data_IF_280021682615
#
_entry.id   IF_280021682615
#
_cell.length_a   1.000
_cell.length_b   1.000
_cell.length_c   1.000
_cell.angle_alpha   90.00
_cell.angle_beta   90.00
_cell.angle_gamma   90.00
#
_symmetry.space_group_name_H-M   'P 1'
#
loop_
_entity.id
_entity.type
_entity.pdbx_description
1 polymer ?
#
# COMPACT_ATOMS: atom_id res chain seq x y z
N UNK A 1 -30.89 31.26 -18.09
CA UNK A 1 -29.31 31.48 -18.03
C UNK A 1 -28.78 30.60 -16.53
N UNK A 2 -27.60 29.75 -17.14
CA UNK A 2 -26.88 28.82 -16.34
C UNK A 2 -25.79 30.23 -15.55
N UNK A 3 -26.24 30.91 -14.17
CA UNK A 3 -25.01 31.32 -13.21
C UNK A 3 -24.26 29.89 -12.71
N UNK A 4 -23.29 30.19 -13.69
CA UNK A 4 -21.89 29.19 -13.14
C UNK A 4 -20.67 30.31 -12.80
N UNK A 5 -21.03 30.72 -11.56
CA UNK A 5 -19.59 31.54 -10.98
C UNK A 5 -18.52 31.00 -11.18
N UNK A 6 -17.59 31.91 -11.26
CA UNK A 6 -15.94 30.62 -11.26
C UNK A 6 -15.77 30.86 -10.00
N UNK A 7 -15.12 29.18 -9.84
CA UNK A 7 -15.00 28.54 -9.06
C UNK A 7 -13.46 29.74 -8.35
N UNK A 8 -13.36 30.14 -7.29
CA UNK A 8 -11.81 30.99 -6.91
C UNK A 8 -11.17 29.97 -6.75
N UNK A 9 -9.85 30.40 -7.22
CA UNK A 9 -8.53 29.94 -6.97
C UNK A 9 -7.90 29.48 -5.82
N UNK A 10 -8.32 30.62 -5.10
CA UNK A 10 -7.82 30.82 -3.31
C UNK A 10 -8.97 29.77 -2.54
N UNK A 11 -10.34 29.22 -2.77
CA UNK A 11 -11.11 28.42 -2.09
C UNK A 11 -10.38 27.31 -2.37
N UNK A 12 -10.28 26.65 -3.46
CA UNK A 12 -9.74 24.81 -3.58
C UNK A 12 -8.35 24.78 -2.84
N UNK A 13 -7.55 26.04 -3.16
CA UNK A 13 -6.10 25.72 -2.39
C UNK A 13 -6.62 25.38 -0.89
N UNK A 14 -7.35 26.50 -0.41
CA UNK A 14 -7.60 26.62 1.13
C UNK A 14 -8.22 25.35 1.20
N UNK A 15 -9.17 24.27 0.18
CA UNK A 15 -9.75 23.24 0.59
C UNK A 15 -8.62 21.99 0.38
N UNK A 16 -7.98 22.11 -0.28
CA UNK A 16 -7.02 21.01 -0.80
C UNK A 16 -5.68 21.10 0.85
N UNK A 17 -5.52 22.22 1.33
CA UNK A 17 -4.76 22.35 2.32
C UNK A 17 -5.43 21.52 3.67
N UNK A 18 -6.84 21.79 3.44
CA UNK A 18 -7.75 21.17 4.85
C UNK A 18 -7.96 19.99 4.57
N UNK A 19 -8.16 19.45 3.31
CA UNK A 19 -7.93 17.89 3.03
C UNK A 19 -7.01 17.03 3.55
N UNK A 20 -5.69 17.66 3.39
CA UNK A 20 -4.51 16.53 3.72
C UNK A 20 -4.25 17.57 5.02
N UNK A 21 -4.78 18.57 5.94
CA UNK A 21 -4.82 18.45 7.22
C UNK A 21 -5.28 17.14 8.22
N UNK A 22 -6.90 16.71 7.07
CA UNK A 22 -7.29 16.44 8.03
C UNK A 22 -7.02 14.52 7.85
N UNK A 23 -6.29 14.03 6.73
CA UNK A 23 -5.72 12.94 6.19
C UNK A 23 -4.51 12.78 7.06
N UNK A 24 -4.10 14.00 7.60
CA UNK A 24 -2.45 13.63 8.14
C UNK A 24 -3.27 13.53 9.79
N UNK A 25 -4.03 14.16 10.35
CA UNK A 25 -4.93 13.87 11.64
C UNK A 25 -5.60 12.13 11.76
N UNK A 26 -6.13 11.63 10.71
CA UNK A 26 -6.29 10.70 10.54
C UNK A 26 -5.50 9.73 10.81
N UNK A 27 -4.33 9.51 9.46
CA UNK A 27 -3.20 9.28 9.90
C UNK A 27 -2.09 8.81 11.47
N UNK A 28 -2.49 10.35 11.91
CA UNK A 28 -2.11 10.35 13.63
C UNK A 28 -2.58 9.65 14.20
N UNK A 29 -4.05 9.07 14.47
CA UNK A 29 -4.86 8.59 14.67
C UNK A 29 -4.98 7.32 14.72
N UNK A 30 -4.30 6.82 13.85
CA UNK A 30 -4.29 5.30 13.46
C UNK A 30 -2.87 4.96 14.18
N UNK A 31 -1.81 5.81 13.74
CA UNK A 31 -1.01 5.44 14.58
C UNK A 31 -1.09 5.40 15.64
N UNK A 32 -1.80 5.95 16.62
CA UNK A 32 -1.86 6.14 18.42
C UNK A 32 -2.71 4.88 18.46
N UNK A 33 -4.04 4.46 17.99
CA UNK A 33 -4.69 3.59 17.84
C UNK A 33 -4.03 1.63 18.02
N UNK A 34 -3.04 1.71 16.46
CA UNK A 34 -2.27 0.81 16.23
C UNK A 34 -0.95 0.74 17.66
N UNK A 35 -0.74 1.99 17.89
CA UNK A 35 0.37 1.81 19.06
C UNK A 35 -0.25 1.53 20.68
N UNK A 36 -1.03 1.85 20.92
CA UNK A 36 -2.28 1.17 22.09
C UNK A 36 -2.28 -0.30 22.40
N UNK A 37 -2.44 -0.63 23.67
CA UNK A 37 -2.54 -2.28 24.33
C UNK A 37 -3.83 -2.84 23.25
N UNK A 38 -5.04 -2.16 23.54
CA UNK A 38 -6.17 -2.45 22.72
C UNK A 38 -6.00 -2.79 21.12
N UNK A 39 -5.38 -2.10 20.38
CA UNK A 39 -4.96 -1.91 18.96
C UNK A 39 -4.06 -2.86 18.60
N UNK A 40 -3.08 -3.50 19.71
CA UNK A 40 -2.09 -4.38 19.43
C UNK A 40 -2.82 -5.50 19.65
N UNK A 41 -3.74 -6.18 20.88
CA UNK A 41 -4.74 -7.30 20.40
C UNK A 41 -5.38 -7.44 19.83
N UNK A 42 -6.02 -6.45 19.32
CA UNK A 42 -6.78 -6.30 17.96
C UNK A 42 -6.00 -6.69 16.44
N UNK A 43 -4.86 -6.59 16.85
CA UNK A 43 -3.92 -6.87 15.50
C UNK A 43 -3.58 -8.21 15.24
N UNK A 44 -3.00 -8.82 16.62
CA UNK A 44 -2.49 -10.12 17.18
C UNK A 44 -4.12 -10.88 16.61
N UNK A 45 -5.12 -10.73 17.39
CA UNK A 45 -6.88 -11.24 17.22
C UNK A 45 -7.11 -11.26 15.80
N UNK A 46 -6.98 -10.26 14.77
CA UNK A 46 -7.22 -10.44 13.47
C UNK A 46 -6.31 -11.09 12.43
N UNK A 47 -4.96 -11.13 12.49
CA UNK A 47 -4.00 -11.43 11.86
C UNK A 47 -3.36 -13.04 12.66
N UNK A 48 -3.33 -13.25 13.74
CA UNK A 48 -3.45 -14.60 14.15
C UNK A 48 -1.13 -14.55 14.20
N UNK A 49 -0.94 -13.33 14.37
CA UNK A 49 0.88 -12.72 14.38
C UNK A 49 0.90 -13.03 15.59
N UNK A 50 1.88 -13.69 15.88
CA UNK A 50 2.44 -13.76 17.90
C UNK A 50 4.09 -13.56 17.46
N UNK A 51 4.23 -12.75 16.59
CA UNK A 51 5.75 -11.86 16.84
C UNK A 51 5.36 -10.19 17.57
N UNK A 52 5.58 -10.10 18.83
CA UNK A 52 5.61 -8.85 19.39
C UNK A 52 5.95 -7.89 17.95
N UNK A 53 7.07 -8.24 18.09
CA UNK A 53 8.31 -7.14 17.04
C UNK A 53 7.83 -6.56 15.97
N UNK A 54 6.85 -7.51 15.18
CA UNK A 54 6.01 -7.25 13.93
C UNK A 54 5.10 -6.72 14.08
N UNK A 55 4.15 -7.01 15.32
CA UNK A 55 2.72 -6.05 15.89
C UNK A 55 3.48 -4.70 16.34
N UNK A 56 4.70 -4.62 16.40
CA UNK A 56 4.95 -3.43 16.94
C UNK A 56 4.93 -2.35 15.74
N UNK A 57 5.71 -3.04 14.56
CA UNK A 57 6.29 -2.11 13.71
C UNK A 57 5.19 -2.21 12.85
N UNK A 58 4.38 -2.85 12.92
CA UNK A 58 2.83 -2.66 12.07
C UNK A 58 2.45 -1.29 12.98
N UNK A 59 2.09 -1.80 13.73
CA UNK A 59 1.98 -0.35 15.02
C UNK A 59 2.47 1.32 14.59
N UNK A 60 4.06 1.07 14.37
CA UNK A 60 4.77 2.38 13.75
C UNK A 60 4.77 2.43 12.59
N UNK A 61 4.15 1.54 11.46
CA UNK A 61 3.34 1.93 10.65
C UNK A 61 1.72 1.99 10.15
N UNK A 62 1.22 2.30 11.21
CA UNK A 62 -0.08 3.03 11.22
C UNK A 62 -0.92 1.99 10.83
N UNK A 63 -1.00 0.66 10.48
CA UNK A 63 -1.33 -0.32 10.67
C UNK A 63 -2.06 -1.08 11.83
N UNK A 64 -3.65 -0.85 11.62
CA UNK A 64 -4.44 -1.29 12.52
C UNK A 64 -5.17 -2.35 11.92
N UNK A 65 -5.74 -3.49 13.10
CA UNK A 65 -6.48 -4.18 12.41
C UNK A 65 -7.90 -4.16 11.18
N UNK A 66 -8.23 -2.86 11.05
CA UNK A 66 -8.94 -2.88 9.81
C UNK A 66 -8.65 -2.31 8.64
N UNK A 67 -6.99 -1.49 9.28
CA UNK A 67 -5.78 -1.27 7.69
C UNK A 67 -4.59 -2.52 7.25
N UNK A 68 -5.10 -3.63 8.00
CA UNK A 68 -4.21 -4.93 7.60
C UNK A 68 -3.97 -4.82 6.12
N UNK A 69 -5.29 -4.93 5.42
CA UNK A 69 -5.33 -5.50 4.20
C UNK A 69 -4.41 -4.68 3.17
N UNK A 70 -4.22 -2.84 3.45
CA UNK A 70 -3.45 -2.34 2.95
C UNK A 70 -1.84 -3.37 2.71
N UNK A 71 -1.34 -4.02 3.57
CA UNK A 71 -0.36 -4.41 3.40
C UNK A 71 0.12 -5.47 2.19
N UNK A 72 -1.73 -5.84 1.37
CA UNK A 72 -1.08 -7.01 0.23
C UNK A 72 -0.73 -6.02 -0.72
N UNK A 73 -1.09 -4.72 -0.94
CA UNK A 73 -0.66 -3.95 -1.66
C UNK A 73 0.65 -2.83 -1.39
N UNK A 74 1.58 -3.35 -0.32
CA UNK A 74 2.38 -2.43 -0.06
C UNK A 74 3.78 -2.48 -1.37
N UNK A 75 3.84 -3.81 -1.93
CA UNK A 75 5.16 -4.24 -3.47
C UNK A 75 4.17 -3.44 -4.26
N UNK A 76 3.22 -2.90 -4.73
CA UNK A 76 2.79 -2.47 -5.17
C UNK A 76 3.02 -0.91 -5.42
N UNK A 77 2.67 -0.48 -4.05
CA UNK A 77 3.17 0.80 -3.85
C UNK A 77 4.81 1.54 -4.05
N UNK A 78 5.30 0.01 -3.67
CA UNK A 78 7.50 -0.25 -3.54
C UNK A 78 7.57 0.08 -5.39
N UNK A 79 6.71 -0.64 -6.36
CA UNK A 79 6.70 -0.50 -7.26
C UNK A 79 6.78 0.86 -8.12
N UNK A 80 5.17 1.65 -7.74
CA UNK A 80 5.31 3.21 -7.70
C UNK A 80 6.37 3.59 -7.56
N UNK A 81 7.08 3.30 -6.41
CA UNK A 81 8.22 4.72 -5.72
C UNK A 81 9.58 3.87 -6.07
N UNK A 82 9.54 3.04 -7.29
CA UNK A 82 10.46 2.53 -7.90
C UNK A 82 11.68 3.66 -8.68
N UNK A 83 11.12 4.82 -9.33
CA UNK A 83 11.93 5.57 -10.04
C UNK A 83 11.95 6.77 -8.60
N UNK A 84 11.63 6.89 -7.72
CA UNK A 84 11.69 7.67 -6.78
C UNK A 84 10.78 8.81 -6.26
N UNK A 85 9.64 8.66 -7.27
CA UNK A 85 8.32 9.54 -7.03
C UNK A 85 7.19 8.34 -7.33
N UNK A 86 6.05 8.35 -7.05
CA UNK A 86 4.66 7.99 -7.37
C UNK A 86 4.20 8.76 -7.99
N UNK A 87 3.87 8.62 -9.54
CA UNK A 87 3.13 9.46 -10.49
C UNK A 87 1.82 9.23 -10.15
N UNK A 88 0.82 10.24 -10.98
CA UNK A 88 -0.89 10.33 -10.75
C UNK A 88 -1.14 9.05 -11.54
N UNK A 89 -0.95 8.17 -12.21
CA UNK A 89 -1.53 7.04 -13.28
C UNK A 89 -1.18 6.13 -12.50
N UNK A 90 0.37 5.84 -11.75
CA UNK A 90 0.46 4.40 -10.88
C UNK A 90 -0.61 4.51 -9.36
N UNK A 91 -0.46 6.13 -9.27
CA UNK A 91 -1.09 5.97 -8.37
C UNK A 91 -2.59 5.59 -8.48
N UNK A 92 -3.50 6.19 -9.30
CA UNK A 92 -4.76 5.56 -10.04
C UNK A 92 -4.98 3.88 -9.67
N UNK A 93 -3.49 3.30 -10.83
CA UNK A 93 -3.76 2.02 -10.65
C UNK A 93 -3.51 1.21 -9.55
N UNK A 94 -3.04 1.79 -8.53
CA UNK A 94 -2.75 1.12 -7.40
C UNK A 94 -4.04 1.33 -6.30
N UNK A 95 -4.78 2.40 -6.52
CA UNK A 95 -6.20 2.37 -5.58
C UNK A 95 -7.43 1.50 -6.96
N UNK A 96 -7.24 1.43 -8.22
CA UNK A 96 -8.05 0.55 -9.23
C UNK A 96 -7.63 -1.39 -8.69
N UNK A 97 -6.41 -1.70 -7.89
CA UNK A 97 -6.15 -2.71 -7.42
C UNK A 97 -6.98 -2.79 -6.12
N UNK A 98 -6.31 -2.29 -5.92
CA UNK A 98 -6.72 -1.34 -3.76
C UNK A 98 -8.82 -1.81 -3.81
N UNK A 99 -9.51 -1.23 -4.99
CA UNK A 99 -10.67 -1.65 -4.93
C UNK A 99 -11.14 -2.81 -5.65
N UNK A 100 -10.57 -3.63 -5.77
CA UNK A 100 -10.69 -4.99 -6.80
C UNK A 100 -10.57 -5.96 -5.63
N UNK A 101 -9.73 -5.91 -4.39
CA UNK A 101 -9.92 -6.70 -3.03
C UNK A 101 -10.39 -6.16 -1.87
N UNK A 102 -11.64 -5.52 -2.26
CA UNK A 102 -12.86 -4.61 -1.49
C UNK A 102 -12.31 -4.01 -0.49
N UNK A 103 -10.92 -3.09 -0.41
CA UNK A 103 -10.96 -1.69 0.13
C UNK A 103 -11.85 -0.98 -0.08
N UNK A 104 -12.02 -0.10 0.57
CA UNK A 104 -13.45 1.20 0.61
C UNK A 104 -12.92 2.20 0.53
N UNK A 105 -13.11 3.25 -0.01
CA UNK A 105 -13.21 4.30 0.30
C UNK A 105 -13.04 4.85 1.75
N UNK A 106 -12.27 5.70 2.28
CA UNK A 106 -12.07 6.61 3.44
C UNK A 106 -11.83 5.12 4.45
N UNK A 107 -11.50 4.24 3.90
CA UNK A 107 -11.44 3.07 4.96
C UNK A 107 -10.41 3.11 5.85
N UNK A 108 -9.35 2.42 6.70
CA UNK A 108 -8.30 2.56 7.23
C UNK A 108 -7.09 1.53 6.18
N UNK A 109 -7.94 0.91 5.98
CA UNK A 109 -6.88 0.55 4.86
C UNK A 109 -6.36 1.47 3.63
N UNK A 110 -7.38 2.54 3.39
CA UNK A 110 -7.49 2.93 1.96
C UNK A 110 -6.52 4.69 2.25
N UNK A 111 -7.03 5.11 3.30
CA UNK A 111 -5.83 5.95 3.98
C UNK A 111 -4.63 5.26 4.29
N UNK A 112 -3.98 4.21 5.05
CA UNK A 112 -3.04 3.79 4.96
C UNK A 112 -2.40 3.60 3.54
N UNK A 113 -2.66 3.24 2.83
CA UNK A 113 -2.41 3.17 1.08
C UNK A 113 -2.26 4.61 0.50
N UNK A 114 -2.69 5.67 0.71
CA UNK A 114 -2.57 6.71 0.27
C UNK A 114 -1.60 7.89 1.03
N UNK A 115 -1.22 7.56 1.89
CA UNK A 115 -0.31 7.91 3.09
C UNK A 115 0.75 7.33 2.30
N UNK A 116 1.03 6.09 1.77
CA UNK A 116 2.04 5.53 1.40
C UNK A 116 2.66 5.60 0.14
N UNK A 117 1.12 6.38 -0.72
CA UNK A 117 1.66 6.80 -1.92
C UNK A 117 2.13 8.28 -1.72
N UNK A 118 1.92 8.90 -0.65
CA UNK A 118 2.29 10.64 -0.88
C UNK A 118 3.49 10.19 -0.30
N UNK A 119 3.97 9.54 0.68
CA UNK A 119 5.10 9.79 1.90
C UNK A 119 5.75 7.95 1.36
N UNK A 120 6.62 7.80 0.75
CA UNK A 120 7.79 6.82 0.19
C UNK A 120 7.95 5.75 1.99
N UNK A 121 7.45 4.39 1.72
CA UNK A 121 7.50 3.67 2.56
C UNK A 121 8.88 3.41 3.51
N UNK A 122 9.10 3.62 4.24
CA UNK A 122 10.62 3.62 4.84
C UNK A 122 11.45 2.03 4.99
N UNK A 123 12.43 1.95 5.23
CA UNK A 123 13.03 0.97 5.75
C UNK A 123 12.18 -0.39 6.25
N UNK A 124 11.91 0.04 7.71
CA UNK A 124 11.08 -0.67 8.26
C UNK A 124 9.86 -1.44 7.97
N UNK A 125 9.14 -0.95 6.66
CA UNK A 125 8.03 -0.93 6.26
C UNK A 125 8.52 -2.33 5.52
N UNK A 126 9.14 -2.42 4.51
CA UNK A 126 9.39 -3.43 3.88
C UNK A 126 9.88 -4.82 4.92
N UNK A 127 10.67 -4.54 6.05
CA UNK A 127 11.19 -5.59 6.44
C UNK A 127 9.59 -6.21 7.80
N UNK A 128 8.95 -5.44 7.56
CA UNK A 128 7.76 -5.63 8.44
C UNK A 128 6.45 -6.66 7.47
N UNK A 129 6.82 -5.98 5.82
CA UNK A 129 6.19 -6.57 5.21
C UNK A 129 6.70 -8.09 4.67
N UNK A 130 7.65 -8.42 4.60
CA UNK A 130 8.69 -9.37 4.23
C UNK A 130 7.96 -10.15 5.84
N UNK A 131 8.04 -10.02 6.75
CA UNK A 131 7.72 -11.06 8.25
C UNK A 131 6.04 -11.02 8.13
N UNK A 132 5.68 -10.08 8.03
CA UNK A 132 3.80 -10.61 7.40
C UNK A 132 3.59 -11.34 6.32
N UNK A 133 4.11 -11.08 5.33
CA UNK A 133 4.06 -12.26 3.86
C UNK A 133 4.44 -13.60 4.27
N UNK A 134 5.08 -13.86 4.93
CA UNK A 134 6.32 -14.94 5.46
C UNK A 134 5.06 -15.59 6.17
N UNK A 135 4.59 -14.94 7.41
CA UNK A 135 2.94 -15.67 8.25
C UNK A 135 1.75 -15.90 7.20
N UNK A 136 1.54 -15.21 6.10
CA UNK A 136 0.65 -16.01 5.58
C UNK A 136 0.97 -16.82 4.97
N UNK A 137 1.86 -16.87 3.84
CA UNK A 137 2.38 -17.98 2.69
C UNK A 137 2.37 -18.99 4.05
N UNK A 138 3.07 -19.06 5.13
CA UNK A 138 3.48 -20.36 6.17
C UNK A 138 1.83 -21.22 6.11
N UNK A 139 1.08 -20.39 6.42
CA UNK A 139 -0.60 -20.90 6.68
C UNK A 139 -1.19 -21.55 4.86
N UNK A 140 -0.52 -21.17 3.65
CA UNK A 140 -0.89 -21.57 2.67
C UNK A 140 -0.21 -22.78 1.87
N UNK A 141 -0.85 -23.31 1.23
CA UNK A 141 -0.75 -24.12 0.49
C UNK A 141 0.60 -23.37 -0.99
N UNK A 142 0.93 -24.88 -1.75
CA UNK A 142 2.23 -23.97 -2.52
C UNK A 142 1.63 -23.56 -3.44
N UNK A 143 0.70 -24.63 -4.16
CA UNK A 143 -0.15 -23.90 -5.04
C UNK A 143 -1.15 -22.72 -4.93
N UNK A 144 -1.88 -22.25 -3.69
CA UNK A 144 -2.55 -20.66 -3.32
C UNK A 144 -0.75 -19.87 -3.33
N UNK A 145 0.07 -20.39 -2.94
CA UNK A 145 1.00 -19.31 -2.88
C UNK A 145 1.88 -19.02 -3.63
N UNK A 146 1.82 -19.87 -4.83
CA UNK A 146 2.34 -19.56 -6.30
C UNK A 146 1.35 -18.62 -6.81
N UNK A 147 -0.23 -18.95 -6.88
CA UNK A 147 -1.50 -18.33 -7.40
C UNK A 147 -1.06 -16.84 -6.80
N UNK A 148 -1.26 -16.84 -6.12
CA UNK A 148 -1.00 -15.57 -4.85
C UNK A 148 -0.23 -14.24 -5.33
N UNK A 149 1.32 -15.10 -5.66
CA UNK A 149 2.72 -14.40 -6.09
C UNK A 149 2.53 -14.19 -7.78
N UNK A 150 2.09 -15.31 -8.42
CA UNK A 150 1.60 -14.06 -9.69
C UNK A 150 0.74 -13.34 -10.23
N UNK A 151 -0.56 -13.64 -9.59
CA UNK A 151 -1.25 -12.39 -9.49
C UNK A 151 -0.42 -10.91 -8.80
N UNK A 152 0.08 -11.16 -7.61
CA UNK A 152 0.93 -10.07 -6.72
C UNK A 152 1.83 -9.52 -8.12
N UNK A 153 2.35 -10.32 -8.73
CA UNK A 153 3.51 -9.77 -10.00
C UNK A 153 2.27 -9.07 -11.21
N UNK A 154 1.24 -10.02 -11.63
CA UNK A 154 0.17 -9.21 -12.51
C UNK A 154 -0.21 -7.62 -12.51
N UNK A 155 -0.41 -7.25 -11.14
CA UNK A 155 -1.24 -6.05 -10.26
C UNK A 155 0.20 -4.78 -10.62
N UNK A 156 1.44 -5.75 -9.91
CA UNK A 156 2.54 -4.46 -9.91
C UNK A 156 2.82 -4.54 -11.35
N UNK A 157 3.01 -5.42 -12.46
CA UNK A 157 3.26 -4.98 -14.25
C UNK A 157 2.13 -4.02 -14.36
N UNK A 158 0.60 -3.92 -14.15
CA UNK A 158 -0.07 -3.44 -14.36
C UNK A 158 0.30 -1.95 -13.69
N UNK A 159 0.29 -1.78 -12.79
CA UNK A 159 0.67 -0.45 -12.18
C UNK A 159 1.67 0.27 -12.73
N UNK A 160 3.23 -0.34 -13.34
CA UNK A 160 4.41 -0.18 -14.06
C UNK A 160 3.70 0.41 -15.31
N UNK A 161 2.80 -0.17 -15.60
CA UNK A 161 2.48 0.22 -17.40
C UNK A 161 1.43 1.77 -17.66
N UNK A 162 0.69 1.79 -15.91
CA UNK A 162 -0.54 3.00 -15.72
C UNK A 162 0.24 4.10 -16.54
N UNK A 163 1.55 4.87 -16.37
CA UNK A 163 2.17 5.77 -16.95
C UNK A 163 3.96 5.16 -17.39
N UNK A 164 3.36 4.38 -18.96
CA UNK A 164 4.90 4.85 -19.13
C UNK A 164 4.89 6.23 -20.50
N UNK A 165 5.72 6.95 -19.38
CA UNK A 165 6.59 7.88 -19.81
C UNK A 165 5.35 8.81 -20.91
N UNK A 166 5.35 10.05 -20.42
CA UNK A 166 5.68 11.68 -21.06
C UNK A 166 5.93 11.53 -22.64
N UNK A 167 6.32 10.36 -23.62
CA UNK A 167 6.36 10.36 -24.72
C UNK A 167 6.85 9.13 -25.20
N UNK A 168 6.05 8.08 -24.22
CA UNK A 168 6.13 6.53 -25.49
C UNK A 168 5.40 5.48 -24.53
N UNK A 169 4.22 5.51 -24.54
CA UNK A 169 3.26 4.05 -24.31
C UNK A 169 3.80 3.27 -23.31
N UNK A 170 3.38 2.94 -22.13
CA UNK A 170 3.16 2.03 -21.63
C UNK A 170 4.53 0.94 -21.40
N UNK A 171 5.45 1.06 -21.37
CA UNK A 171 6.51 0.55 -21.41
C UNK A 171 7.22 0.48 -19.53
N UNK A 172 7.46 -0.97 -18.82
CA UNK A 172 7.94 -0.54 -17.88
C UNK A 172 9.64 -0.55 -17.50
N UNK A 173 9.62 0.56 -16.56
CA UNK A 173 10.81 0.94 -16.94
C UNK A 173 12.24 -0.02 -16.26
N UNK A 174 13.36 -0.02 -16.28
CA UNK A 174 14.57 -1.07 -15.98
C UNK A 174 14.48 -0.86 -14.48
N UNK A 175 14.09 0.17 -13.99
CA UNK A 175 14.04 0.12 -12.18
C UNK A 175 12.63 -0.53 -12.07
N UNK A 176 11.37 -0.30 -12.11
CA UNK A 176 10.33 -1.12 -11.84
C UNK A 176 10.22 -2.03 -11.85
N UNK A 177 11.15 -2.68 -13.49
CA UNK A 177 11.20 -4.35 -13.63
C UNK A 177 12.18 -4.88 -12.33
N UNK A 178 13.09 -4.35 -11.62
CA UNK A 178 14.10 -4.69 -10.93
C UNK A 178 13.38 -4.73 -9.58
N UNK A 179 12.91 -3.71 -9.26
CA UNK A 179 11.58 -3.72 -8.01
C UNK A 179 10.82 -5.00 -7.79
N UNK A 180 10.29 -5.33 -9.40
CA UNK A 180 9.56 -6.13 -9.47
C UNK A 180 9.60 -7.88 -9.18
N UNK A 181 11.00 -8.16 -9.84
CA UNK A 181 11.50 -8.88 -9.60
C UNK A 181 12.00 -9.22 -8.40
N UNK A 182 12.73 -8.20 -7.97
CA UNK A 182 13.26 -8.70 -6.82
C UNK A 182 12.10 -8.77 -5.53
N UNK A 183 10.89 -7.89 -5.53
CA UNK A 183 10.10 -8.29 -4.77
C UNK A 183 9.15 -9.86 -4.78
N UNK A 184 8.96 -9.91 -6.51
CA UNK A 184 8.48 -11.91 -6.27
C UNK A 184 9.77 -12.50 -5.66
N UNK A 185 10.99 -12.23 -6.04
CA UNK A 185 11.94 -12.81 -4.95
C UNK A 185 11.88 -13.52 -3.93
N UNK A 186 11.53 -12.12 -2.89
CA UNK A 186 11.18 -12.01 -1.84
C UNK A 186 9.67 -13.15 -1.36
N UNK A 187 8.82 -13.00 -2.52
CA UNK A 187 7.65 -13.28 -2.10
C UNK A 187 7.98 -14.74 -1.92
N UNK A 188 7.96 -15.42 -3.24
CA UNK A 188 8.94 -17.09 -3.34
C UNK A 188 9.86 -17.63 -2.06
N UNK A 189 10.80 -16.67 -1.77
CA UNK A 189 11.41 -16.97 -0.39
C UNK A 189 10.52 -17.21 0.76
N UNK A 190 9.73 -16.47 1.08
CA UNK A 190 8.69 -16.23 2.45
C UNK A 190 8.46 -17.62 2.34
N UNK A 191 7.37 -17.57 0.90
CA UNK A 191 6.68 -19.49 0.81
C UNK A 191 7.36 -20.17 0.77
N UNK A 192 8.66 -20.55 0.66
CA UNK A 192 9.52 -21.49 0.44
C UNK A 192 9.76 -22.27 -1.19
N UNK A 193 8.83 -21.40 -1.85
CA UNK A 193 9.18 -21.77 -3.70
C UNK A 193 10.61 -21.60 -3.87
N UNK A 194 10.96 -22.85 -4.00
CA UNK A 194 12.25 -22.48 -5.11
C UNK A 194 12.31 -21.76 -6.92
#
# INVERSE_FOLDING_TARGET
MKNSDPVDPHSKVASEHYFDQLEDILVQTMHREAASDEGRRELIRSTGIDDPTLIDELGRLGVTADGVLALRLFPLVLVAWAEGHADHGEHDAVFAEARKIGIQEESAADVLLENWLRKRPGGMGIDAWKRYTHGVFSKMTRQAAEKLIELTEQEMIAVAKATGGHMWFGKISKKERLMIDRLVAVMKQQASIK
#
